data_IF_155345068044
#
_entry.id   IF_155345068044
#
_cell.length_a   1.000
_cell.length_b   1.000
_cell.length_c   1.000
_cell.angle_alpha   90.00
_cell.angle_beta   90.00
_cell.angle_gamma   90.00
#
_symmetry.space_group_name_H-M   'P 1'
#
loop_
_entity.id
_entity.type
_entity.pdbx_description
1 polymer ?
#
# COMPACT_ATOMS: atom_id res chain seq x y z
N UNK A 1 -0.43 7.07 -14.41
CA UNK A 1 0.47 6.49 -13.11
C UNK A 1 0.18 6.87 -12.04
N UNK A 2 0.01 5.47 -11.33
CA UNK A 2 -0.31 5.77 -9.77
C UNK A 2 -0.03 6.80 -8.68
N UNK A 3 1.69 7.04 -8.67
CA UNK A 3 2.49 7.67 -7.71
C UNK A 3 1.59 9.49 -7.39
N UNK A 4 1.40 10.04 -8.52
CA UNK A 4 0.85 11.31 -7.31
C UNK A 4 -0.42 11.14 -7.15
N UNK A 5 -1.21 10.14 -7.24
CA UNK A 5 -2.33 10.21 -6.13
C UNK A 5 -2.08 9.11 -4.93
N UNK A 6 -0.93 8.33 -5.08
CA UNK A 6 -0.37 7.96 -3.76
C UNK A 6 0.03 8.96 -2.91
N UNK A 7 0.83 10.08 -3.54
CA UNK A 7 1.25 11.26 -2.68
C UNK A 7 0.29 12.19 -1.93
N UNK A 8 -1.42 12.34 -3.03
CA UNK A 8 -2.54 12.75 -2.13
C UNK A 8 -3.06 12.41 -0.99
N UNK A 9 -3.31 10.81 -1.13
CA UNK A 9 -3.82 9.65 -0.29
C UNK A 9 -2.71 9.89 0.98
N UNK A 10 -1.64 10.23 0.69
CA UNK A 10 -0.75 9.91 1.92
C UNK A 10 -0.74 11.60 2.46
N UNK A 11 -0.88 12.72 2.05
CA UNK A 11 -0.93 13.39 2.63
C UNK A 11 -2.67 13.77 3.71
N UNK A 12 -3.69 13.56 2.88
CA UNK A 12 -4.73 13.18 3.31
C UNK A 12 -4.98 11.95 4.64
N UNK A 13 -4.20 11.03 4.70
CA UNK A 13 -3.98 9.88 6.15
C UNK A 13 -3.25 10.98 6.97
N UNK A 14 -2.19 11.53 6.25
CA UNK A 14 -1.36 12.24 7.84
C UNK A 14 -2.28 12.98 8.86
N UNK A 15 -3.41 13.53 8.40
CA UNK A 15 -4.51 13.99 9.39
C UNK A 15 -5.69 13.14 10.10
N UNK A 16 -5.66 11.57 9.12
CA UNK A 16 -6.27 10.33 10.25
C UNK A 16 -5.55 9.44 10.64
N UNK A 17 -4.15 10.50 11.18
CA UNK A 17 -3.29 8.64 11.81
C UNK A 17 -3.02 7.70 10.68
N UNK A 18 -2.67 8.04 9.86
CA UNK A 18 -2.45 6.78 8.71
C UNK A 18 -1.20 7.73 7.69
N UNK A 19 -0.39 6.37 7.06
CA UNK A 19 1.03 6.82 6.41
C UNK A 19 0.77 5.81 5.41
N UNK A 20 1.26 6.31 3.95
CA UNK A 20 1.53 5.61 2.70
C UNK A 20 3.35 5.70 3.04
N UNK A 21 3.39 3.87 2.82
CA UNK A 21 4.98 3.38 2.74
C UNK A 21 5.19 3.25 1.36
N UNK A 22 6.63 3.25 0.87
CA UNK A 22 7.07 2.65 -0.20
C UNK A 22 7.99 1.34 0.05
N UNK A 23 7.74 0.60 -0.36
CA UNK A 23 8.63 -0.21 -0.58
C UNK A 23 9.36 -0.85 -2.20
N UNK A 24 10.42 -1.04 -2.32
CA UNK A 24 11.05 -1.37 -3.34
C UNK A 24 11.27 -2.80 -3.43
N UNK A 25 10.57 -3.02 -4.25
CA UNK A 25 11.06 -5.01 -4.49
C UNK A 25 12.14 -4.95 -5.63
N UNK A 26 13.48 -4.35 -5.37
CA UNK A 26 14.94 -4.98 -5.70
C UNK A 26 15.53 -5.70 -5.37
N UNK A 27 16.96 -6.35 -5.79
CA UNK A 27 17.64 -7.37 -5.58
C UNK A 27 18.21 -7.80 -3.86
N UNK A 28 18.05 -6.33 -3.46
CA UNK A 28 18.57 -6.29 -1.92
C UNK A 28 17.28 -6.80 -0.89
N UNK A 29 15.85 -6.24 -1.24
CA UNK A 29 14.92 -6.39 -0.57
C UNK A 29 14.12 -7.98 -1.18
N UNK A 30 14.99 -9.07 -1.86
CA UNK A 30 14.53 -9.45 -2.49
C UNK A 30 13.32 -10.77 -1.37
N UNK A 31 14.21 -11.17 -0.48
CA UNK A 31 13.96 -12.00 0.54
C UNK A 31 12.51 -11.61 1.01
N UNK A 32 12.38 -10.15 1.65
CA UNK A 32 11.14 -9.33 2.14
C UNK A 32 9.94 -9.22 1.30
N UNK A 33 10.60 -9.12 0.04
CA UNK A 33 9.37 -8.94 -0.77
C UNK A 33 8.68 -10.77 -0.99
N UNK A 34 9.21 -11.79 -0.98
CA UNK A 34 9.00 -12.70 -0.91
C UNK A 34 8.21 -13.33 0.28
N UNK A 35 8.94 -13.01 1.65
CA UNK A 35 7.67 -13.12 2.99
C UNK A 35 6.66 -12.07 2.71
N UNK A 36 6.51 -11.09 2.07
CA UNK A 36 5.26 -10.19 1.77
C UNK A 36 4.44 -10.93 1.02
N UNK A 37 5.12 -12.11 0.07
CA UNK A 37 4.12 -12.65 -0.74
C UNK A 37 3.93 -11.60 -2.15
N UNK A 38 4.81 -10.98 -2.39
CA UNK A 38 4.78 -9.59 -3.59
C UNK A 38 5.11 -10.77 -4.75
N UNK A 39 4.11 -11.00 -5.94
CA UNK A 39 3.73 -11.52 -7.19
C UNK A 39 3.85 -10.45 -8.55
N UNK A 40 3.39 -9.27 -7.93
CA UNK A 40 3.05 -8.49 -9.23
C UNK A 40 3.27 -7.07 -8.47
N UNK A 41 3.59 -5.88 -9.73
CA UNK A 41 3.85 -4.76 -8.97
C UNK A 41 3.01 -3.94 -10.13
N UNK A 42 1.92 -2.90 -9.33
CA UNK A 42 2.23 -2.56 -8.30
C UNK A 42 1.33 -3.48 -7.44
N UNK A 43 1.56 -3.88 -5.99
CA UNK A 43 1.31 -4.43 -5.02
C UNK A 43 0.93 -3.89 -3.75
N UNK A 44 -0.43 -3.42 -2.74
CA UNK A 44 -0.87 -2.55 -1.79
C UNK A 44 -1.13 -3.49 -0.54
N UNK A 45 -0.81 -3.22 0.50
CA UNK A 45 -0.77 -4.11 1.91
C UNK A 45 -1.85 -2.86 2.65
N UNK A 46 -2.80 -3.47 3.27
CA UNK A 46 -3.09 -1.77 4.23
C UNK A 46 -2.51 -3.04 5.57
N UNK A 47 -2.38 -2.10 6.54
CA UNK A 47 -1.73 -2.55 7.65
C UNK A 47 -2.23 -1.99 9.02
N UNK A 48 -2.90 -2.29 10.38
CA UNK A 48 -3.21 -2.02 11.15
C UNK A 48 -2.41 -2.44 12.67
N UNK A 49 -1.32 -1.50 12.74
CA UNK A 49 -0.71 -1.89 14.44
C UNK A 49 0.15 -3.33 13.45
N UNK A 50 -0.09 -4.45 14.27
CA UNK A 50 1.26 -5.42 13.24
C UNK A 50 0.08 -6.55 12.69
N UNK A 51 -0.91 -5.92 12.01
CA UNK A 51 -1.68 -7.28 11.47
C UNK A 51 -2.28 -6.97 9.98
N UNK A 52 -2.13 -7.78 9.09
CA UNK A 52 -2.75 -7.06 7.43
C UNK A 52 -4.00 -7.22 7.32
N UNK A 53 -4.62 -5.99 7.17
CA UNK A 53 -5.98 -6.15 7.40
C UNK A 53 -6.63 -6.54 5.16
N UNK A 54 -5.60 -6.28 4.73
CA UNK A 54 -5.83 -6.64 3.19
C UNK A 54 -4.90 -6.30 2.25
N UNK A 55 -5.10 -6.78 0.89
CA UNK A 55 -3.95 -6.67 0.10
C UNK A 55 -5.00 -6.39 -1.10
N UNK A 56 -4.13 -5.16 -2.08
CA UNK A 56 -4.71 -5.19 -3.79
C UNK A 56 -3.68 -5.54 -4.57
N UNK A 57 -4.02 -5.76 -5.73
CA UNK A 57 -2.91 -5.41 -6.54
C UNK A 57 -2.97 -5.05 -8.28
N UNK A 58 -2.19 -4.46 -8.82
CA UNK A 58 -2.44 -3.27 -10.19
C UNK A 58 -2.67 -2.43 -9.65
N UNK A 59 -3.05 -0.98 -10.11
CA UNK A 59 -2.77 0.80 -10.29
C UNK A 59 -4.53 1.11 -10.03
N UNK A 60 -4.83 0.67 -9.46
CA UNK A 60 -6.32 0.84 -9.30
C UNK A 60 -6.85 2.27 -8.49
N UNK A 61 -6.69 3.11 -7.85
CA UNK A 61 -6.82 4.18 -7.31
C UNK A 61 -8.12 4.02 -6.75
N UNK A 62 -9.50 3.77 -7.48
CA UNK A 62 -10.26 4.00 -6.74
C UNK A 62 -11.17 2.78 -5.75
N UNK A 63 -10.42 1.68 -6.44
CA UNK A 63 -10.51 0.52 -5.16
C UNK A 63 -9.15 0.53 -4.11
N UNK A 64 -8.36 1.16 -3.98
CA UNK A 64 -7.26 1.64 -2.89
C UNK A 64 -8.09 2.57 -2.20
N UNK A 65 -8.31 3.43 -2.59
CA UNK A 65 -9.51 4.48 -1.96
C UNK A 65 -10.51 3.85 -0.81
N UNK A 66 -11.23 2.66 -1.78
CA UNK A 66 -12.48 1.74 -0.67
C UNK A 66 -11.88 0.91 0.22
N UNK A 67 -10.43 0.19 -0.62
CA UNK A 67 -9.99 -0.57 0.95
C UNK A 67 -9.35 0.13 2.02
N UNK A 68 -9.26 1.78 2.29
CA UNK A 68 -8.59 2.76 2.92
C UNK A 68 -10.01 3.14 3.56
N UNK A 69 -10.88 3.66 3.05
CA UNK A 69 -12.14 4.34 4.03
C UNK A 69 -12.73 2.76 4.93
N UNK A 70 -12.63 1.62 3.88
CA UNK A 70 -13.68 0.73 4.89
C UNK A 70 -12.86 0.01 6.17
N UNK A 71 -11.72 0.86 6.10
CA UNK A 71 -10.61 0.23 7.43
C UNK A 71 -9.68 1.26 7.89
N UNK A 72 -10.41 2.59 8.05
CA UNK A 72 -10.12 3.60 8.91
C UNK A 72 -11.05 3.72 10.06
#
# INVERSE_FOLDING_TARGET
MIYPELVKINEELKTRGGQVVKFNCNKDNKELGKQLGIKVAPTFHLYRGREKLGEMTGAKVDKLREMIEANL
#
